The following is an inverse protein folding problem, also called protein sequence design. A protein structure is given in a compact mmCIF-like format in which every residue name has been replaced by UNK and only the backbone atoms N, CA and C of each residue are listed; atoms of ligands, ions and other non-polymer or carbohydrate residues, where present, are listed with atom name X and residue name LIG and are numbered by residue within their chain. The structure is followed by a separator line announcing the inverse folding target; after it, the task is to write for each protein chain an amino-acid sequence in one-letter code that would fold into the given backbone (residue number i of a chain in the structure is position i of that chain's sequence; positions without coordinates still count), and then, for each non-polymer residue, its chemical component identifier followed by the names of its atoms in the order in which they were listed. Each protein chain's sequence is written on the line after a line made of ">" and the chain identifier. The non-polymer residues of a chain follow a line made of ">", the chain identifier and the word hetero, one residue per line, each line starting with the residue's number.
data_IF_930351210630
#
_entry.id   IF_930351210630
#
_cell.length_a   1.000
_cell.length_b   1.000
_cell.length_c   1.000
_cell.angle_alpha   90.00
_cell.angle_beta   90.00
_cell.angle_gamma   90.00
#
_symmetry.space_group_name_H-M   'P 1'
#
loop_
_entity.id
_entity.type
_entity.pdbx_description
1 polymer ?
#
# COMPACT_ATOMS: atom_id res chain seq x y z
N UNK A 1 -3.06 17.49 -4.15
CA UNK A 1 -2.28 17.04 -2.92
C UNK A 1 -2.36 18.42 -2.03
N UNK A 2 -1.91 19.56 -2.29
CA UNK A 2 -2.30 20.69 -1.03
C UNK A 2 -3.59 20.79 -0.25
N UNK A 3 -4.95 20.79 -1.00
CA UNK A 3 -5.43 20.44 -0.55
C UNK A 3 -5.80 19.46 0.34
N UNK A 4 -5.69 18.02 0.15
CA UNK A 4 -5.82 16.59 0.78
C UNK A 4 -4.78 16.97 2.04
N UNK A 5 -3.68 17.47 2.20
CA UNK A 5 -2.90 17.85 3.01
C UNK A 5 -3.17 18.46 3.87
N UNK A 6 -3.93 19.90 3.22
CA UNK A 6 -4.38 20.87 4.22
C UNK A 6 -5.95 20.01 5.51
N UNK A 7 -6.61 19.01 4.63
CA UNK A 7 -7.59 18.40 5.59
C UNK A 7 -7.07 17.06 6.42
N UNK A 8 -6.12 16.68 6.05
CA UNK A 8 -5.10 15.47 6.44
C UNK A 8 -5.05 16.48 7.90
N UNK A 9 -4.60 17.66 8.09
CA UNK A 9 -3.91 18.32 8.67
C UNK A 9 -5.25 18.78 9.67
N UNK A 10 -6.18 19.47 9.29
CA UNK A 10 -7.30 19.41 9.56
C UNK A 10 -8.33 18.62 10.91
N UNK A 11 -7.84 17.10 10.04
CA UNK A 11 -8.24 15.79 11.04
C UNK A 11 -7.08 14.94 11.90
N UNK A 12 -5.90 16.17 11.90
CA UNK A 12 -5.21 15.12 12.12
C UNK A 12 -4.63 14.11 12.24
N UNK A 13 -5.23 13.40 10.66
CA UNK A 13 -4.40 12.11 10.30
C UNK A 13 -2.93 12.27 10.13
N UNK A 14 -2.14 11.62 10.43
CA UNK A 14 -0.65 12.12 10.27
C UNK A 14 -0.06 11.42 8.65
N UNK A 15 -0.57 10.87 7.88
CA UNK A 15 -0.38 9.93 7.16
C UNK A 15 -1.06 10.27 5.69
N UNK A 16 -0.55 10.55 4.32
CA UNK A 16 -1.49 10.37 3.14
C UNK A 16 -0.69 9.10 1.87
N UNK A 17 -1.21 8.93 1.79
CA UNK A 17 -1.20 7.69 0.42
C UNK A 17 -1.35 8.21 -0.62
N UNK A 18 -0.08 8.22 -1.46
CA UNK A 18 -0.08 8.65 -2.81
C UNK A 18 0.63 7.19 -3.40
N UNK A 19 -0.07 7.28 -4.82
CA UNK A 19 0.06 5.99 -6.14
C UNK A 19 1.34 6.84 -6.71
N UNK A 20 2.80 6.41 -6.75
CA UNK A 20 3.81 6.25 -7.86
C UNK A 20 3.36 6.79 -9.40
N UNK A 21 4.50 7.06 -9.79
CA UNK A 21 3.63 7.84 -11.22
C UNK A 21 4.02 6.02 -12.46
N UNK A 22 3.28 6.23 -12.76
CA UNK A 22 2.92 4.48 -13.70
C UNK A 22 2.74 5.21 -15.07
N UNK A 23 3.64 4.96 -16.22
CA UNK A 23 3.63 5.33 -17.32
C UNK A 23 3.19 3.68 -18.14
N UNK A 24 2.60 4.02 -19.15
CA UNK A 24 2.36 3.21 -20.67
C UNK A 24 3.38 1.83 -20.31
N UNK A 25 3.43 0.54 -19.89
CA UNK A 25 4.30 -0.18 -19.15
C UNK A 25 4.47 -0.75 -20.34
N UNK A 26 5.87 -0.86 -20.60
CA UNK A 26 7.14 -1.78 -20.85
C UNK A 26 8.51 -2.28 -20.53
N UNK A 27 9.12 -2.84 -20.53
CA UNK A 27 10.60 -3.04 -19.94
C UNK A 27 11.16 -2.24 -19.61
N UNK A 28 11.73 -1.83 -18.36
CA UNK A 28 12.48 -0.79 -18.46
C UNK A 28 12.03 0.81 -18.09
N UNK A 29 10.84 0.94 -17.82
CA UNK A 29 10.07 2.12 -17.42
C UNK A 29 10.44 2.36 -15.79
N UNK A 30 10.95 1.62 -14.91
CA UNK A 30 10.63 1.66 -12.99
C UNK A 30 11.36 3.12 -12.91
N UNK A 31 12.77 2.88 -13.03
CA UNK A 31 13.68 4.77 -13.24
C UNK A 31 12.74 5.64 -13.68
N UNK A 32 12.21 5.63 -14.95
CA UNK A 32 11.72 7.13 -15.44
C UNK A 32 10.77 7.55 -14.57
N UNK A 33 9.74 6.52 -13.86
CA UNK A 33 8.53 6.53 -13.15
C UNK A 33 8.91 6.87 -11.91
N UNK A 34 9.90 6.75 -11.29
CA UNK A 34 10.52 6.71 -9.90
C UNK A 34 10.82 8.27 -10.11
N UNK A 35 11.66 8.40 -11.02
CA UNK A 35 12.47 10.16 -11.09
C UNK A 35 10.94 11.16 -11.26
N UNK A 36 9.66 10.78 -11.73
CA UNK A 36 8.25 11.36 -11.75
C UNK A 36 7.53 11.08 -10.15
N UNK A 37 7.90 10.47 -9.80
CA UNK A 37 7.00 9.79 -8.30
C UNK A 37 8.23 10.77 -7.46
N UNK A 38 9.18 10.75 -7.72
CA UNK A 38 10.48 11.95 -6.81
C UNK A 38 10.25 12.96 -7.03
N UNK A 39 9.77 13.56 -8.10
CA UNK A 39 9.73 15.16 -8.49
C UNK A 39 8.71 15.63 -7.90
N UNK A 40 7.48 14.82 -7.65
CA UNK A 40 5.88 15.01 -7.17
C UNK A 40 6.08 15.15 -5.48
N UNK A 41 6.80 13.99 -5.15
CA UNK A 41 7.25 13.92 -3.82
C UNK A 41 7.63 15.38 -3.14
N UNK A 42 9.06 15.84 -3.84
CA UNK A 42 9.84 16.90 -3.40
C UNK A 42 8.66 18.22 -3.56
N UNK A 43 7.75 18.04 -4.56
CA UNK A 43 6.96 19.35 -4.65
C UNK A 43 5.93 19.41 -3.40
N UNK A 44 5.99 18.58 -2.71
CA UNK A 44 4.92 18.46 -1.56
C UNK A 44 5.63 18.06 -0.11
N UNK A 45 6.78 17.98 -0.01
CA UNK A 45 7.60 17.36 1.26
C UNK A 45 8.13 18.74 2.27
N UNK A 46 8.06 19.36 1.57
CA UNK A 46 8.15 21.23 2.57
C UNK A 46 7.05 21.21 3.47
N UNK A 47 5.60 20.98 2.40
CA UNK A 47 4.51 20.89 2.97
C UNK A 47 4.34 20.02 4.11
N UNK A 48 4.62 18.95 4.03
CA UNK A 48 4.30 17.53 4.85
C UNK A 48 5.23 17.45 5.74
N UNK A 49 6.19 17.94 6.07
CA UNK A 49 7.44 18.40 7.01
C UNK A 49 6.94 19.54 7.70
N UNK A 50 6.04 20.56 7.30
CA UNK A 50 5.14 22.12 8.20
C UNK A 50 4.27 21.19 9.18
N UNK A 51 3.51 20.35 8.09
CA UNK A 51 2.15 19.91 8.70
C UNK A 51 2.72 18.68 9.51
N UNK A 52 3.77 18.26 9.68
CA UNK A 52 3.97 16.87 10.59
C UNK A 52 3.39 15.86 9.95
N UNK A 53 2.68 15.68 8.44
CA UNK A 53 2.34 14.30 7.82
C UNK A 53 3.77 13.64 6.70
N UNK A 54 3.40 12.42 6.88
CA UNK A 54 4.05 11.32 6.12
C UNK A 54 3.25 10.81 5.25
N UNK A 55 3.95 11.29 4.05
CA UNK A 55 3.54 10.66 2.61
C UNK A 55 3.78 9.06 2.63
N UNK A 56 3.19 8.60 2.48
CA UNK A 56 3.32 7.20 2.17
C UNK A 56 2.87 6.28 0.63
N UNK A 57 4.11 6.07 0.01
CA UNK A 57 4.01 5.49 -1.32
C UNK A 57 3.98 4.25 -1.42
N UNK A 58 3.23 3.97 -2.02
CA UNK A 58 2.23 2.58 -2.52
C UNK A 58 3.06 1.75 -3.07
N UNK A 59 2.73 0.53 -3.20
CA UNK A 59 3.07 -0.76 -4.38
C UNK A 59 2.03 -1.22 -4.82
N UNK A 60 2.30 -1.07 -5.92
CA UNK A 60 1.24 -0.95 -7.12
C UNK A 60 1.61 -2.44 -8.44
N UNK A 61 0.31 -2.65 -9.03
CA UNK A 61 0.79 -3.67 -10.10
C UNK A 61 0.22 -2.93 -11.48
N UNK A 62 1.03 -3.56 -12.74
CA UNK A 62 1.16 -3.04 -13.72
C UNK A 62 0.37 -4.16 -14.62
N UNK A 63 0.20 -3.94 -15.91
CA UNK A 63 -0.85 -4.86 -16.84
C UNK A 63 0.94 -4.54 -18.21
N UNK A 64 1.04 -6.28 -18.50
CA UNK A 64 2.08 -6.35 -19.75
C UNK A 64 1.36 -7.16 -20.33
N UNK A 65 0.55 -6.85 -21.82
CA UNK A 65 0.29 -8.48 -22.82
C UNK A 65 -0.76 -9.09 -22.32
N UNK A 66 -1.45 -8.71 -21.63
CA UNK A 66 -3.07 -9.50 -20.42
C UNK A 66 -2.10 -10.28 -19.12
N UNK A 67 -0.89 -9.81 -18.89
CA UNK A 67 -0.22 -10.56 -17.77
C UNK A 67 -0.32 -9.27 -16.77
N UNK A 68 -0.64 -9.27 -15.57
CA UNK A 68 -0.11 -8.83 -14.12
C UNK A 68 1.45 -8.93 -14.18
N UNK A 69 2.17 -7.74 -13.59
CA UNK A 69 3.68 -7.76 -13.30
C UNK A 69 3.59 -6.65 -12.74
N UNK A 70 5.00 -6.76 -11.51
CA UNK A 70 5.23 -5.68 -10.93
C UNK A 70 5.41 -4.08 -11.43
N UNK A 71 4.37 -3.30 -10.80
CA UNK A 71 4.16 -2.13 -10.91
C UNK A 71 5.14 -1.24 -10.20
N UNK A 72 4.92 0.29 -9.93
CA UNK A 72 5.54 1.47 -8.79
C UNK A 72 5.73 0.78 -7.69
N UNK A 73 6.78 0.91 -7.35
CA UNK A 73 7.40 0.56 -5.54
C UNK A 73 7.39 -0.67 -5.27
N UNK A 74 7.05 -2.12 -6.16
CA UNK A 74 7.60 -3.50 -5.99
C UNK A 74 8.70 -4.09 -5.33
N UNK A 75 9.95 -3.42 -5.75
CA UNK A 75 11.16 -3.78 -4.69
C UNK A 75 11.29 -2.74 -3.61
N UNK A 76 11.22 -3.44 -2.75
CA UNK A 76 11.40 -3.24 -1.08
C UNK A 76 12.59 -2.81 -0.76
N UNK A 77 13.67 -3.40 -1.53
CA UNK A 77 15.00 -2.86 -1.21
C UNK A 77 15.42 -1.24 -1.73
N UNK A 78 14.52 -1.41 -2.88
CA UNK A 78 14.81 0.51 -3.44
C UNK A 78 13.68 1.20 -3.09
N UNK A 79 12.77 0.82 -2.60
CA UNK A 79 11.72 1.19 -2.00
C UNK A 79 12.32 2.03 -0.62
N UNK A 80 12.51 1.09 0.14
CA UNK A 80 13.65 1.79 1.58
C UNK A 80 14.67 2.30 1.09
N UNK A 81 15.52 2.33 0.90
CA UNK A 81 16.74 3.34 -0.15
C UNK A 81 15.99 4.82 -0.48
N UNK A 82 15.25 4.85 -0.98
CA UNK A 82 14.48 6.05 -1.49
C UNK A 82 13.96 6.73 -0.31
N UNK A 83 13.20 5.48 -0.10
CA UNK A 83 12.79 6.64 1.43
C UNK A 83 13.48 7.43 2.57
N UNK A 84 15.00 6.76 2.59
CA UNK A 84 16.02 6.79 3.71
C UNK A 84 16.27 7.88 3.17
N UNK A 85 16.63 8.12 1.99
CA UNK A 85 17.30 9.11 0.74
C UNK A 85 16.83 10.40 1.26
N UNK A 86 15.36 10.36 0.97
CA UNK A 86 14.31 11.60 1.03
C UNK A 86 14.31 12.19 2.32
N UNK A 87 13.87 11.09 3.40
CA UNK A 87 14.12 12.21 4.74
C UNK A 87 15.31 12.11 5.43
N UNK A 88 16.04 11.74 5.16
CA UNK A 88 17.34 12.11 5.15
C UNK A 88 17.71 13.95 4.75
N UNK A 89 17.41 13.86 3.44
CA UNK A 89 17.37 15.17 2.71
C UNK A 89 16.72 15.94 3.51
N UNK A 90 15.22 15.92 4.08
CA UNK A 90 14.69 16.91 4.45
C UNK A 90 14.60 16.75 5.86
N UNK A 91 15.39 15.81 6.35
CA UNK A 91 15.68 16.29 8.09
C UNK A 91 14.52 16.00 8.97
N UNK A 92 13.58 14.97 8.60
CA UNK A 92 12.41 14.68 8.70
C UNK A 92 11.81 12.96 8.29
N UNK A 93 10.92 12.48 8.95
CA UNK A 93 10.19 11.09 8.41
C UNK A 93 9.00 12.23 7.50
N UNK A 94 9.51 12.93 6.00
CA UNK A 94 8.27 13.34 5.34
C UNK A 94 8.05 11.91 4.30
N UNK A 95 8.94 10.84 4.54
CA UNK A 95 8.25 10.05 3.36
C UNK A 95 8.14 8.35 3.76
N UNK A 96 7.04 7.68 3.87
CA UNK A 96 7.08 6.17 4.12
C UNK A 96 6.42 5.66 3.61
N UNK A 97 6.06 4.23 3.49
CA UNK A 97 5.40 3.17 2.97
C UNK A 97 4.04 2.47 3.35
N UNK A 98 3.56 2.73 2.22
CA UNK A 98 1.56 1.80 2.18
C UNK A 98 1.99 0.66 1.71
N UNK A 99 1.86 -0.37 2.60
CA UNK A 99 1.58 -1.90 1.51
C UNK A 99 -0.08 -2.40 1.53
N UNK A 100 -0.07 -2.27 -0.06
CA UNK A 100 -1.55 -3.40 0.01
C UNK A 100 -0.57 -4.49 -0.71
N UNK A 101 -2.22 -5.58 0.24
CA UNK A 101 -2.21 -6.86 0.18
C UNK A 101 -2.44 -7.32 -0.85
N UNK A 102 -3.72 -6.58 -1.62
CA UNK A 102 -4.09 -7.07 -2.95
C UNK A 102 -3.32 -6.84 -4.42
N UNK A 103 -2.77 -5.89 -4.21
CA UNK A 103 -1.60 -5.91 -5.40
C UNK A 103 -0.59 -6.13 -5.08
N UNK A 104 0.31 -6.85 -3.78
CA UNK A 104 0.90 -7.77 -3.83
C UNK A 104 0.67 -8.76 -4.19
N UNK A 105 -0.14 -9.81 -3.68
CA UNK A 105 -0.98 -10.94 -4.08
C UNK A 105 -1.22 -10.96 -5.38
N UNK A 106 -1.32 -9.86 -6.31
CA UNK A 106 -1.46 -10.18 -7.93
C UNK A 106 -0.02 -9.99 -8.84
N UNK A 107 1.00 -9.69 -7.84
CA UNK A 107 2.26 -9.69 -8.51
C UNK A 107 3.32 -10.80 -7.80
N UNK A 108 3.00 -11.42 -6.74
CA UNK A 108 3.61 -12.53 -6.27
C UNK A 108 4.42 -12.49 -5.26
N UNK A 109 4.28 -10.91 -4.55
CA UNK A 109 5.19 -10.38 -4.00
C UNK A 109 5.27 -11.79 -2.36
N UNK A 110 6.63 -11.91 -2.02
CA UNK A 110 7.10 -12.38 -0.28
C UNK A 110 6.28 -11.35 0.70
N UNK A 111 5.12 -11.14 1.40
CA UNK A 111 4.55 -10.74 2.03
C UNK A 111 5.94 -10.52 3.21
N UNK A 112 6.29 -11.35 3.86
CA UNK A 112 7.01 -11.54 5.04
C UNK A 112 8.33 -11.04 5.33
N UNK A 113 8.67 -11.01 3.38
CA UNK A 113 10.26 -10.63 3.16
C UNK A 113 10.14 -8.98 3.18
N UNK A 114 9.19 -8.89 2.37
CA UNK A 114 8.87 -7.04 1.75
C UNK A 114 7.98 -6.32 2.99
N UNK A 115 7.66 -6.86 3.89
CA UNK A 115 7.33 -6.20 5.23
C UNK A 115 8.88 -5.99 5.72
N UNK A 116 9.59 -6.83 6.13
CA UNK A 116 10.99 -7.11 7.07
C UNK A 116 11.69 -6.31 6.45
N UNK A 117 11.92 -5.84 4.98
CA UNK A 117 13.09 -5.30 4.48
C UNK A 117 12.28 -3.40 4.69
N UNK A 118 10.84 -3.53 4.74
CA UNK A 118 10.30 -2.02 4.66
C UNK A 118 10.86 -1.68 5.92
N UNK A 119 10.76 -2.18 7.66
CA UNK A 119 10.57 -2.17 9.16
C UNK A 119 9.64 -1.18 9.23
N UNK A 120 10.49 0.01 10.09
CA UNK A 120 9.78 1.04 10.36
C UNK A 120 9.38 2.03 9.09
N UNK A 121 9.66 1.71 8.05
CA UNK A 121 9.42 3.18 7.23
C UNK A 121 8.08 2.31 6.83
N UNK A 122 6.87 1.34 7.05
CA UNK A 122 5.81 1.00 7.16
C UNK A 122 5.12 1.95 7.70
N UNK A 123 4.36 2.37 7.17
CA UNK A 123 3.11 3.41 8.42
C UNK A 123 1.47 3.14 8.34
N UNK A 124 1.05 2.75 6.38
CA UNK A 124 0.24 2.29 6.57
C UNK A 124 -0.08 0.99 5.58
N UNK A 125 -1.52 0.32 6.17
CA UNK A 125 -1.48 -0.90 5.49
C UNK A 125 -3.06 -0.73 4.75
N UNK A 126 -2.97 -0.88 2.97
CA UNK A 126 -4.19 -0.99 2.59
C UNK A 126 -4.32 -2.65 2.50
N UNK A 127 -5.33 -3.23 3.21
CA UNK A 127 -6.08 -4.49 3.46
C UNK A 127 -7.38 -4.64 2.62
N UNK A 128 -6.68 -5.74 1.58
CA UNK A 128 -8.16 -5.95 1.19
C UNK A 128 -7.57 -7.67 0.29
N UNK A 129 -8.11 -8.71 0.02
CA UNK A 129 -8.11 -10.25 -0.48
C UNK A 129 -8.60 -9.90 -2.31
N UNK A 130 -8.03 -10.97 -2.92
CA UNK A 130 -8.25 -11.24 -4.80
C UNK A 130 -7.94 -12.02 -4.31
N UNK A 131 -8.19 -13.45 -5.86
CA UNK A 131 -8.46 -14.22 -6.51
C UNK A 131 -7.03 -14.35 -6.79
N UNK A 132 -5.99 -13.28 -7.12
CA UNK A 132 -4.56 -13.28 -6.99
C UNK A 132 -4.59 -13.08 -9.20
N UNK A 133 -5.67 -12.79 -9.07
CA UNK A 133 -6.25 -12.68 -10.99
C UNK A 133 -6.58 -10.96 -11.04
N UNK A 134 -7.63 -10.82 -10.38
CA UNK A 134 -8.27 -9.61 -10.52
C UNK A 134 -7.83 -8.63 -9.33
N UNK A 135 -8.29 -7.04 -9.30
CA UNK A 135 -7.76 -6.62 -8.09
C UNK A 135 -9.44 -6.32 -7.67
N UNK A 136 -9.97 -7.11 -6.58
CA UNK A 136 -11.06 -7.65 -6.54
C UNK A 136 -11.93 -6.95 -5.01
N UNK A 137 -10.93 -6.32 -3.95
CA UNK A 137 -10.91 -5.70 -3.20
C UNK A 137 -12.37 -6.32 -1.88
N UNK A 138 -11.50 -7.43 -1.88
CA UNK A 138 -12.79 -8.40 -1.00
C UNK A 138 -12.02 -8.46 0.75
N UNK A 139 -12.70 -8.41 1.34
CA UNK A 139 -12.81 -9.14 2.43
C UNK A 139 -11.36 -9.92 2.59
N UNK A 140 -10.66 -9.64 3.95
CA UNK A 140 -9.27 -10.30 4.32
C UNK A 140 -10.21 -12.20 4.33
N UNK A 141 -9.43 -12.95 3.99
CA UNK A 141 -9.93 -14.50 4.20
C UNK A 141 -10.92 -15.24 3.15
N UNK A 142 -11.62 -14.18 2.10
CA UNK A 142 -12.71 -14.38 1.13
C UNK A 142 -11.91 -15.42 0.32
N UNK A 143 -10.63 -15.34 -0.54
CA UNK A 143 -10.17 -16.04 -1.14
C UNK A 143 -9.31 -17.31 -0.32
N UNK A 144 -9.75 -18.22 0.57
CA UNK A 144 -8.71 -19.41 1.10
C UNK A 144 -7.98 -20.06 0.03
N UNK A 145 -6.72 -20.68 0.48
CA UNK A 145 -6.29 -21.50 0.44
C UNK A 145 -6.72 -23.05 0.11
N UNK A 146 -7.70 -23.31 -0.80
CA UNK A 146 -8.54 -24.32 -1.30
C UNK A 146 -6.95 -25.25 -2.22
N UNK A 147 -7.59 -26.65 -1.60
CA UNK A 147 -7.03 -27.58 -2.38
C UNK A 147 -6.08 -27.02 -4.06
N UNK A 148 -5.13 -26.61 -4.43
CA UNK A 148 -4.55 -26.21 -5.67
C UNK A 148 -4.58 -25.00 -5.43
N UNK A 149 -5.10 -23.71 -5.13
CA UNK A 149 -5.15 -22.33 -5.13
C UNK A 149 -3.75 -21.86 -4.82
N UNK A 150 -3.07 -21.75 -5.86
CA UNK A 150 -1.50 -20.91 -5.16
C UNK A 150 -1.47 -19.47 -5.34
N UNK A 151 -2.77 -19.05 -6.02
CA UNK A 151 -2.67 -17.37 -5.48
C UNK A 151 -3.61 -16.33 -4.77
N UNK A 152 -3.63 -17.66 -3.87
CA UNK A 152 -4.16 -16.71 -2.04
C UNK A 152 -3.29 -16.49 -1.82
N UNK A 153 -4.03 -15.02 -0.81
CA UNK A 153 -3.02 -13.96 -0.08
C UNK A 153 -2.44 -14.76 1.04
N UNK A 154 -1.60 -14.54 0.96
CA UNK A 154 -0.19 -14.76 2.28
C UNK A 154 -0.37 -14.13 3.62
N UNK A 155 -1.68 -14.56 4.13
CA UNK A 155 -2.02 -13.89 5.75
C UNK A 155 -1.42 -13.78 6.40
N UNK A 156 -0.59 -15.60 7.05
CA UNK A 156 -0.37 -16.19 7.78
C UNK A 156 1.41 -15.28 7.47
N UNK A 157 2.06 -15.08 6.20
CA UNK A 157 2.97 -14.44 6.11
C UNK A 157 3.27 -12.92 6.29
N UNK A 158 1.97 -12.62 5.85
CA UNK A 158 1.59 -11.18 6.38
C UNK A 158 2.01 -10.83 7.82
N UNK A 159 0.69 -11.32 8.84
CA UNK A 159 0.97 -11.52 10.32
C UNK A 159 1.95 -11.76 11.19
N UNK A 160 3.46 -12.56 10.27
CA UNK A 160 4.76 -13.02 10.81
C UNK A 160 5.47 -11.79 10.64
N UNK A 161 5.62 -11.49 9.30
CA UNK A 161 5.99 -9.63 8.66
C UNK A 161 6.01 -8.60 9.26
N UNK A 162 4.39 -8.13 9.82
CA UNK A 162 4.05 -7.35 10.98
C UNK A 162 4.82 -7.31 12.14
N UNK A 163 4.50 -8.88 12.44
CA UNK A 163 5.28 -8.93 13.71
C UNK A 163 6.55 -8.89 14.48
N UNK A 164 7.31 -9.47 13.75
CA UNK A 164 8.37 -9.35 13.23
C UNK A 164 9.20 -7.68 13.13
N UNK A 165 8.62 -6.71 12.62
CA UNK A 165 9.03 -5.25 12.66
C UNK A 165 8.01 -4.42 14.13
N UNK A 166 7.59 -5.23 14.93
CA UNK A 166 6.64 -4.77 15.38
C UNK A 166 5.60 -3.49 15.60
N UNK A 167 4.89 -3.61 13.89
CA UNK A 167 3.97 -2.56 13.36
C UNK A 167 2.90 -1.99 14.02
N UNK A 168 2.90 -0.79 14.26
CA UNK A 168 2.17 0.20 14.74
C UNK A 168 1.52 1.14 14.24
N UNK A 169 1.61 0.92 12.82
CA UNK A 169 1.00 1.62 12.27
C UNK A 169 -0.67 1.70 11.97
N UNK A 170 -1.33 2.44 10.38
CA UNK A 170 -2.49 2.32 10.55
C UNK A 170 -2.94 0.93 9.45
N UNK A 171 -4.17 0.19 9.71
CA UNK A 171 -4.62 -0.35 9.28
C UNK A 171 -5.90 0.15 8.59
N UNK A 172 -6.10 0.15 7.65
CA UNK A 172 -7.01 0.68 6.21
C UNK A 172 -7.64 -0.60 5.55
N UNK A 173 -8.75 -0.52 5.30
CA UNK A 173 -9.30 -1.97 4.74
C UNK A 173 -10.02 -1.16 3.74
N UNK A 174 -9.38 -1.23 2.48
CA UNK A 174 -9.76 -1.44 1.47
C UNK A 174 -11.00 -2.35 0.81
N UNK A 175 -12.25 -2.45 1.64
CA UNK A 175 -12.98 -3.63 1.10
C UNK A 175 -14.57 -2.70 0.39
N UNK A 176 -14.69 -1.78 0.24
CA UNK A 176 -15.73 -1.15 -0.63
C UNK A 176 -16.38 -1.55 -1.10
N UNK A 177 -15.84 -1.92 -2.18
CA UNK A 177 -17.06 -3.13 -3.10
C UNK A 177 -18.38 -3.80 -2.26
N UNK A 178 -17.63 -4.42 -1.17
CA UNK A 178 -18.59 -5.19 -0.27
C UNK A 178 -19.69 -4.20 0.30
N UNK A 179 -19.12 -2.98 0.82
CA UNK A 179 -20.23 -2.11 1.72
C UNK A 179 -21.18 -1.99 0.57
N UNK A 180 -20.74 -1.61 -0.59
CA UNK A 180 -21.79 -1.03 -1.69
C UNK A 180 -22.77 -2.08 -2.03
N UNK A 181 -22.28 -3.54 -2.10
CA UNK A 181 -23.26 -5.14 -2.53
C UNK A 181 -23.85 -5.79 -1.39
N UNK A 182 -23.45 -4.71 -0.28
CA UNK A 182 -24.44 -5.35 0.91
C UNK A 182 -26.11 -4.32 0.77
N UNK A 183 -26.85 -4.74 1.49
CA UNK A 183 -27.87 -4.23 1.73
C UNK A 183 -27.93 -3.17 2.42
N UNK A 184 -28.35 -1.87 3.10
CA UNK A 184 -28.08 -0.86 3.67
C UNK A 184 -28.45 -1.04 5.13
N UNK A 185 -29.13 -1.82 5.58
CA UNK A 185 -29.46 -2.90 6.96
C UNK A 185 -28.36 -3.77 7.17
N UNK A 186 -27.52 -4.16 6.49
CA UNK A 186 -26.26 -5.37 6.81
C UNK A 186 -25.19 -4.42 6.56
N UNK A 187 -25.04 -3.09 6.53
CA UNK A 187 -23.35 -2.58 6.24
C UNK A 187 -23.11 -2.44 7.60
N UNK A 188 -23.88 -2.22 8.85
CA UNK A 188 -23.09 -2.10 10.15
C UNK A 188 -22.84 -3.19 10.61
N UNK A 189 -23.38 -4.65 10.15
CA UNK A 189 -22.81 -6.10 10.42
C UNK A 189 -21.69 -6.37 10.09
N UNK A 190 -21.69 -6.11 8.33
CA UNK A 190 -20.30 -6.06 7.78
C UNK A 190 -19.42 -5.19 8.14
N UNK A 191 -19.31 -4.27 8.47
CA UNK A 191 -18.22 -3.58 9.06
C UNK A 191 -18.06 -3.55 10.26
N UNK A 192 -18.94 -4.45 11.54
CA UNK A 192 -18.63 -4.72 12.61
C UNK A 192 -17.88 -6.32 12.18
N UNK A 193 -18.04 -6.88 11.33
CA UNK A 193 -17.29 -8.12 11.01
C UNK A 193 -15.82 -8.09 10.64
N UNK A 194 -15.76 -6.65 9.42
CA UNK A 194 -14.43 -6.38 9.50
C UNK A 194 -13.45 -5.67 10.22
N UNK A 195 -13.63 -5.27 11.18
CA UNK A 195 -13.17 -4.39 12.27
C UNK A 195 -12.35 -5.68 13.36
N UNK A 196 -13.72 -6.97 13.35
CA UNK A 196 -12.51 -8.21 14.04
C UNK A 196 -11.79 -8.89 13.29
N UNK A 197 -11.64 -8.68 12.08
CA UNK A 197 -10.42 -9.65 11.55
C UNK A 197 -9.10 -8.66 11.42
#
# INVERSE_FOLDING_TARGET
>A
APKSMELCHYFNCPYIVVHGFKLAYYLGTGEKEWEQTEKFIHSIAPMAKEMGITICIENLYSGLGGHLVEGPCCDAKKAAERIDRINERYSAPVLGFCFDTGHANLVGIDFERFIGILGNRLKVLHIHDNDGIADLHQIPFTFSRSRGNKTSTDWEGFARGLGKIGFDGVLSFETAPVLETFPEEMKQDALGFIARI
#
